data_IF_087432202069
#
_entry.id   IF_087432202069
#
_cell.length_a   1.000
_cell.length_b   1.000
_cell.length_c   1.000
_cell.angle_alpha   90.00
_cell.angle_beta   90.00
_cell.angle_gamma   90.00
#
_symmetry.space_group_name_H-M   'P 1'
#
loop_
_entity.id
_entity.type
_entity.pdbx_description
1 polymer ?
#
# COMPACT_ATOMS: atom_id res chain seq x y z
N UNK A 1 15.86 18.07 32.07
CA UNK A 1 15.48 16.93 31.33
C UNK A 1 15.37 17.25 30.14
N UNK A 2 16.34 16.52 28.96
CA UNK A 2 16.32 17.22 27.78
C UNK A 2 14.47 16.50 27.08
N UNK A 3 14.08 17.81 25.95
CA UNK A 3 12.70 17.46 25.32
C UNK A 3 13.56 17.13 24.13
N UNK A 4 13.44 16.17 23.75
CA UNK A 4 13.68 15.36 22.35
C UNK A 4 12.92 14.48 21.63
N UNK A 5 11.98 14.36 20.88
CA UNK A 5 11.40 13.62 19.88
C UNK A 5 10.46 13.24 19.48
N UNK A 6 9.47 14.76 19.02
CA UNK A 6 8.61 14.35 18.04
C UNK A 6 9.07 12.84 17.21
N UNK A 7 7.66 11.68 17.55
CA UNK A 7 7.32 10.79 16.67
C UNK A 7 8.01 10.98 15.65
N UNK A 8 9.18 9.68 15.38
CA UNK A 8 9.67 9.88 13.74
C UNK A 8 8.42 9.08 12.96
N UNK A 9 7.85 9.54 12.12
CA UNK A 9 6.77 9.27 11.57
C UNK A 9 7.55 8.05 10.69
N UNK A 10 6.95 6.92 10.64
CA UNK A 10 7.68 5.85 10.77
C UNK A 10 8.06 5.75 9.10
N UNK A 11 9.08 5.45 8.31
CA UNK A 11 9.87 5.79 7.40
C UNK A 11 9.47 4.48 5.87
N UNK A 12 8.88 3.43 6.10
CA UNK A 12 8.56 2.00 6.03
C UNK A 12 6.92 2.85 5.68
N UNK A 13 6.45 3.55 6.82
CA UNK A 13 4.88 3.67 6.13
C UNK A 13 4.89 5.12 5.42
N UNK A 14 5.86 6.12 5.29
CA UNK A 14 6.11 7.10 4.67
C UNK A 14 6.16 6.86 3.34
N UNK A 15 7.15 5.65 2.95
CA UNK A 15 7.49 5.52 1.59
C UNK A 15 6.41 4.77 1.34
N UNK A 16 5.66 4.04 1.43
CA UNK A 16 4.09 3.26 1.29
C UNK A 16 3.40 4.32 0.83
N UNK A 17 3.09 5.17 1.32
CA UNK A 17 2.24 6.25 0.83
C UNK A 17 2.67 7.28 -0.19
N UNK A 18 3.89 7.46 0.27
CA UNK A 18 4.25 8.37 -0.77
C UNK A 18 4.65 7.70 -2.23
N UNK A 19 4.56 6.11 -2.60
CA UNK A 19 4.91 5.75 -3.40
C UNK A 19 3.55 5.47 -4.06
N UNK A 20 2.01 4.95 -3.12
CA UNK A 20 0.43 5.20 -3.79
C UNK A 20 -0.12 6.47 -4.37
N UNK A 21 0.47 7.77 -3.24
CA UNK A 21 0.75 8.79 -3.63
C UNK A 21 0.98 9.29 -5.07
N UNK A 22 2.12 9.00 -5.35
CA UNK A 22 2.56 9.14 -6.44
C UNK A 22 1.76 8.36 -7.93
N UNK A 23 1.32 7.10 -7.93
CA UNK A 23 0.59 6.15 -8.76
C UNK A 23 -0.98 6.97 -8.96
N UNK A 24 -1.32 7.08 -7.81
CA UNK A 24 -2.62 7.79 -8.01
C UNK A 24 -3.34 9.39 -8.23
N UNK A 25 -1.91 10.39 -8.35
CA UNK A 25 -1.98 11.45 -8.74
C UNK A 25 -2.78 12.13 -7.17
N UNK A 26 -2.57 11.66 -6.24
CA UNK A 26 -3.31 12.30 -4.86
C UNK A 26 -2.44 12.27 -3.86
N UNK A 27 -2.93 13.20 -2.94
CA UNK A 27 -2.24 14.11 -1.44
C UNK A 27 -2.43 12.80 -0.43
N UNK A 28 -1.78 11.66 -0.30
CA UNK A 28 -2.29 10.32 0.41
C UNK A 28 -1.41 10.39 1.34
N UNK A 29 -1.83 10.89 2.78
CA UNK A 29 -0.95 11.31 4.03
C UNK A 29 -1.52 10.26 5.36
N UNK A 30 -0.80 10.03 6.41
CA UNK A 30 -1.07 9.26 7.55
C UNK A 30 -2.18 9.99 8.35
N UNK A 31 -2.09 11.12 8.95
CA UNK A 31 -3.25 12.24 8.70
C UNK A 31 -4.45 11.64 8.36
N UNK A 32 -4.65 11.85 6.97
CA UNK A 32 -5.76 11.53 6.04
C UNK A 32 -6.37 10.04 6.24
N UNK A 33 -5.56 9.31 6.48
CA UNK A 33 -6.18 7.57 6.99
C UNK A 33 -6.95 7.64 8.01
N UNK A 34 -7.68 6.78 7.99
CA UNK A 34 -8.48 6.73 9.54
C UNK A 34 -7.93 5.44 10.25
N UNK A 35 -7.68 4.27 9.24
CA UNK A 35 -6.83 3.28 10.43
C UNK A 35 -5.57 2.76 9.16
N UNK A 36 -4.87 2.83 9.71
CA UNK A 36 -3.22 2.58 9.39
C UNK A 36 -2.89 0.75 9.74
N UNK A 37 -3.32 -0.08 10.63
CA UNK A 37 -3.61 -1.33 11.23
C UNK A 37 -2.88 -2.32 10.07
N UNK A 38 -3.35 -2.03 8.40
CA UNK A 38 -3.27 -2.55 7.07
C UNK A 38 -1.83 -2.31 6.61
N UNK A 39 -1.45 -1.35 6.89
CA UNK A 39 0.00 -0.81 6.74
C UNK A 39 0.98 -1.28 7.95
N UNK A 40 0.74 -0.87 9.31
CA UNK A 40 1.64 -1.56 10.49
C UNK A 40 1.57 -3.10 10.29
N UNK A 41 0.55 -4.28 9.21
CA UNK A 41 0.73 -4.93 9.78
C UNK A 41 1.75 -5.80 8.82
N UNK A 42 1.36 -5.22 7.57
CA UNK A 42 2.45 -5.49 6.72
C UNK A 42 3.75 -4.72 6.76
N UNK A 43 3.97 -3.71 7.69
CA UNK A 43 5.54 -3.36 8.22
C UNK A 43 5.99 -4.47 9.10
N UNK A 44 5.15 -4.65 9.96
CA UNK A 44 6.02 -5.70 11.78
C UNK A 44 5.81 -6.37 11.53
N UNK A 45 4.62 -7.62 10.94
CA UNK A 45 4.58 -8.92 10.51
C UNK A 45 4.82 -9.33 9.69
N UNK A 46 4.40 -11.44 9.33
CA UNK A 46 4.38 -12.00 8.29
C UNK A 46 3.85 -11.25 7.14
N UNK A 47 2.65 -10.92 7.17
CA UNK A 47 2.24 -9.90 6.48
C UNK A 47 2.71 -9.66 5.22
N UNK A 48 2.18 -10.41 4.05
CA UNK A 48 3.11 -10.10 2.82
C UNK A 48 2.86 -9.11 1.55
N UNK A 49 1.47 -8.67 1.56
CA UNK A 49 0.29 -8.31 1.04
C UNK A 49 -0.10 -6.96 1.22
N UNK A 50 -0.08 -5.45 1.00
CA UNK A 50 -1.27 -4.46 1.11
C UNK A 50 -1.51 -3.82 -0.19
N UNK A 51 -3.14 -3.35 -0.25
CA UNK A 51 -3.21 -3.25 -0.85
C UNK A 51 -4.13 -1.72 -0.75
N UNK A 52 -3.68 -0.95 -1.49
CA UNK A 52 -4.46 0.61 -1.42
C UNK A 52 -4.87 0.94 -2.76
N UNK A 53 -6.70 1.05 -2.57
CA UNK A 53 -7.89 0.79 -3.48
C UNK A 53 -8.09 2.21 -3.58
N UNK A 54 -8.26 2.67 -4.83
CA UNK A 54 -9.15 3.66 -4.93
C UNK A 54 -10.29 3.84 -5.72
N UNK A 55 -11.19 4.60 -5.33
CA UNK A 55 -12.64 4.25 -6.01
C UNK A 55 -12.59 5.37 -7.10
N UNK A 56 -12.69 4.85 -8.37
CA UNK A 56 -12.70 6.09 -9.51
C UNK A 56 -13.65 6.79 -9.03
N UNK A 57 -15.10 7.06 -8.86
CA UNK A 57 -16.07 7.84 -8.62
C UNK A 57 -16.25 8.69 -7.40
N UNK A 58 -15.75 7.80 -6.18
CA UNK A 58 -16.40 8.49 -4.85
C UNK A 58 -14.75 8.99 -4.08
N UNK A 59 -13.69 9.02 -4.96
CA UNK A 59 -12.32 9.64 -4.48
C UNK A 59 -12.09 8.91 -2.79
N UNK A 60 -12.86 8.06 -2.63
CA UNK A 60 -12.03 7.13 -1.40
C UNK A 60 -11.04 6.01 -1.39
N UNK A 61 -10.92 5.87 -0.44
CA UNK A 61 -9.47 4.90 -0.22
C UNK A 61 -9.65 3.92 0.78
N UNK A 62 -9.43 2.42 0.32
CA UNK A 62 -10.00 1.33 0.82
C UNK A 62 -8.32 0.75 1.66
N UNK A 63 -7.65 0.45 2.28
CA UNK A 63 -6.72 -0.41 2.60
C UNK A 63 -6.73 -1.93 3.52
N UNK A 64 -6.20 -2.85 2.98
CA UNK A 64 -6.55 -3.89 2.90
C UNK A 64 -5.45 -4.97 2.98
N UNK A 65 -4.93 -5.96 3.59
CA UNK A 65 -3.93 -7.26 3.39
C UNK A 65 -4.38 -7.92 2.80
N UNK A 66 -5.53 -8.08 2.26
CA UNK A 66 -6.31 -9.04 1.42
C UNK A 66 -6.77 -9.27 -0.04
N UNK A 67 -6.63 -9.59 -1.06
CA UNK A 67 -6.84 -9.54 -2.44
C UNK A 67 -8.58 -9.87 -2.38
N UNK A 68 -9.41 -8.83 -2.54
CA UNK A 68 -10.52 -9.37 -2.43
C UNK A 68 -11.13 -8.80 -3.80
N UNK A 69 -12.18 -9.68 -4.52
CA UNK A 69 -12.78 -9.63 -5.99
C UNK A 69 -13.87 -8.89 -5.77
N UNK A 70 -13.66 -7.52 -5.67
CA UNK A 70 -14.26 -6.49 -5.47
C UNK A 70 -14.36 -5.46 -6.99
N UNK A 71 -15.67 -4.17 -6.56
CA UNK A 71 -15.92 -3.67 -8.20
C UNK A 71 -14.56 -2.90 -9.47
N UNK A 72 -15.14 -2.82 -10.63
CA UNK A 72 -14.22 -3.33 -11.58
C UNK A 72 -14.07 -1.95 -12.18
N UNK A 73 -14.88 -0.52 -11.16
CA UNK A 73 -13.91 0.66 -10.42
C UNK A 73 -12.93 1.07 -9.68
N UNK A 74 -12.44 -0.03 -9.18
CA UNK A 74 -11.06 0.60 -8.64
C UNK A 74 -10.01 0.24 -9.12
N UNK A 75 -9.26 1.67 -9.26
CA UNK A 75 -7.24 1.63 -9.20
C UNK A 75 -7.07 0.84 -8.37
N UNK A 76 -5.88 0.12 -7.55
CA UNK A 76 -5.41 -0.59 -7.21
C UNK A 76 -3.15 -0.38 -7.13
N UNK A 77 -2.99 -0.27 -6.10
CA UNK A 77 -1.62 -0.51 -6.14
C UNK A 77 -1.27 -1.52 -4.50
N UNK A 78 -0.49 -2.51 -5.38
CA UNK A 78 -0.25 -3.64 -4.67
C UNK A 78 0.93 -4.05 -4.31
N UNK A 79 1.37 -3.40 -2.99
CA UNK A 79 2.61 -3.79 -2.39
C UNK A 79 2.78 -5.39 -2.19
N UNK A 80 3.77 -5.69 -2.62
CA UNK A 80 4.47 -6.78 -1.59
C UNK A 80 5.54 -7.27 -1.32
N UNK A 81 5.92 -7.99 -0.32
CA UNK A 81 7.24 -8.41 0.15
C UNK A 81 7.51 -9.50 -0.93
N UNK A 82 9.06 -9.13 -1.14
CA UNK A 82 9.81 -10.44 -1.48
C UNK A 82 10.10 -11.44 -0.75
N UNK A 83 10.10 -11.40 0.56
CA UNK A 83 9.67 -12.27 2.24
C UNK A 83 8.57 -12.49 3.10
N UNK A 84 8.42 -13.48 3.31
CA UNK A 84 7.19 -12.80 4.50
C UNK A 84 7.89 -12.72 5.90
N UNK A 85 8.19 -11.91 6.35
CA UNK A 85 8.45 -11.26 7.29
C UNK A 85 8.84 -9.95 7.86
N UNK A 86 8.94 -9.13 9.06
CA UNK A 86 9.31 -7.94 9.17
C UNK A 86 9.94 -7.13 8.51
N UNK A 87 9.59 -5.74 7.79
CA UNK A 87 10.18 -5.32 6.70
C UNK A 87 11.52 -4.39 8.35
N UNK A 88 12.92 -4.56 7.88
CA UNK A 88 14.13 -3.65 7.98
C UNK A 88 14.05 -2.13 8.06
N UNK A 89 14.06 -0.88 9.26
CA UNK A 89 14.15 0.30 8.49
C UNK A 89 15.36 0.48 7.22
N UNK A 90 16.16 -0.45 7.34
CA UNK A 90 17.29 -0.27 6.70
C UNK A 90 16.79 -0.27 5.19
N UNK A 91 16.26 -1.66 4.77
CA UNK A 91 16.33 -2.65 3.32
C UNK A 91 14.78 -2.44 3.15
N UNK A 92 14.18 -1.99 3.15
CA UNK A 92 12.70 -2.15 3.04
C UNK A 92 12.49 -1.62 1.45
N UNK A 93 13.24 -0.84 1.12
CA UNK A 93 12.65 -0.33 -0.09
C UNK A 93 13.08 -1.24 -1.38
N UNK A 94 13.84 -2.07 -0.91
CA UNK A 94 14.75 -3.27 -2.18
C UNK A 94 13.42 -4.44 -1.44
N UNK A 95 13.43 -4.85 -0.55
CA UNK A 95 12.35 -5.81 0.12
C UNK A 95 10.80 -6.01 -0.03
N UNK A 96 10.64 -4.75 -1.06
CA UNK A 96 9.33 -4.48 -1.60
C UNK A 96 8.91 -4.02 -3.09
N UNK A 97 8.09 -4.58 -3.75
CA UNK A 97 7.75 -4.52 -5.22
C UNK A 97 6.20 -4.08 -5.02
N UNK A 98 6.18 -3.66 -5.68
CA UNK A 98 4.92 -2.93 -6.42
C UNK A 98 4.00 -2.84 -7.88
N UNK A 99 2.86 -2.96 -7.85
CA UNK A 99 2.61 -3.22 -8.84
C UNK A 99 1.19 -2.59 -8.99
N UNK A 100 0.56 -1.74 -10.11
CA UNK A 100 -0.37 -0.81 -10.12
C UNK A 100 -1.22 -1.67 -10.99
N UNK A 101 -3.12 -2.15 -10.01
CA UNK A 101 -3.73 -2.74 -11.71
C UNK A 101 -4.97 -2.03 -11.45
N UNK A 102 -5.72 -2.00 -12.77
CA UNK A 102 -6.82 -1.29 -13.05
C UNK A 102 -8.27 -2.42 -12.89
N UNK A 103 -9.49 -2.28 -12.57
CA UNK A 103 -10.38 -3.18 -12.80
C UNK A 103 -10.52 -4.12 -11.50
N UNK A 104 -10.76 -5.41 -12.10
CA UNK A 104 -10.67 -6.60 -11.34
C UNK A 104 -9.69 -7.16 -11.83
N UNK A 105 -9.13 -7.86 -10.78
CA UNK A 105 -7.43 -8.76 -10.35
C UNK A 105 -7.55 -9.37 -11.33
N UNK A 106 -8.28 -10.51 -11.80
CA UNK A 106 -8.93 -11.36 -13.08
C UNK A 106 -8.56 -10.89 -14.44
N UNK A 107 -9.50 -9.57 -14.57
CA UNK A 107 -9.03 -8.74 -15.97
C UNK A 107 -7.80 -8.43 -15.82
N UNK A 108 -7.17 -7.71 -15.09
CA UNK A 108 -5.39 -7.26 -14.89
C UNK A 108 -4.77 -8.43 -15.58
N UNK A 109 -4.80 -9.54 -14.83
CA UNK A 109 -4.44 -11.02 -15.28
C UNK A 109 -4.28 -11.70 -16.45
N UNK A 110 -5.54 -11.51 -16.85
CA UNK A 110 -5.84 -11.91 -18.13
C UNK A 110 -5.25 -10.98 -19.39
N UNK A 111 -5.33 -9.27 -19.32
CA UNK A 111 -4.96 -8.52 -20.46
C UNK A 111 -3.24 -8.78 -20.22
N UNK A 112 -2.23 -8.88 -18.81
CA UNK A 112 -1.07 -9.12 -18.67
C UNK A 112 -0.58 -10.70 -19.59
N UNK A 113 -1.46 -11.55 -19.46
CA UNK A 113 -1.41 -12.83 -20.26
C UNK A 113 -1.26 -12.94 -22.05
N UNK A 114 -2.25 -11.78 -22.62
CA UNK A 114 -2.63 -11.55 -23.86
C UNK A 114 -2.05 -11.02 -24.38
N UNK A 115 -0.79 -10.09 -23.87
CA UNK A 115 0.49 -9.88 -24.28
C UNK A 115 1.53 -10.47 -24.84
#
# INVERSE_FOLDING_TARGET
MPKTETERSDPRCHYILRVASHIFALNIAENKIQNLNSIHDFCDTNTALLIIAKHETRNTIDITNEIRNDHAELTRVVFYKLKAAPLSVDDYRSEISVISLRGRPTDALIQSIKT
#
